data_IF_163218272046
#
_entry.id   IF_163218272046
#
_cell.length_a   1.000
_cell.length_b   1.000
_cell.length_c   1.000
_cell.angle_alpha   90.00
_cell.angle_beta   90.00
_cell.angle_gamma   90.00
#
_symmetry.space_group_name_H-M   'P 1'
#
loop_
_entity.id
_entity.type
_entity.pdbx_description
1 polymer ?
#
# COMPACT_ATOMS: atom_id res chain seq x y z
N UNK A 1 2.01 -4.56 -25.22
CA UNK A 1 1.81 -2.71 -25.69
C UNK A 1 1.97 -2.24 -24.86
N UNK A 2 2.61 -0.83 -24.93
CA UNK A 2 3.18 0.25 -24.15
C UNK A 2 1.83 0.98 -23.61
N UNK A 3 1.18 1.03 -22.68
CA UNK A 3 0.37 2.07 -22.08
C UNK A 3 1.01 3.45 -22.03
N UNK A 4 0.69 4.53 -22.81
CA UNK A 4 0.94 5.70 -22.07
C UNK A 4 0.46 6.25 -20.92
N UNK A 5 1.42 7.42 -20.33
CA UNK A 5 0.12 8.06 -19.49
C UNK A 5 -0.91 8.77 -19.74
N UNK A 6 -0.97 9.27 -21.25
CA UNK A 6 -1.92 10.24 -21.62
C UNK A 6 -3.42 9.27 -21.54
N UNK A 7 -3.38 7.94 -22.39
CA UNK A 7 -4.17 6.84 -22.33
C UNK A 7 -4.78 6.74 -20.86
N UNK A 8 -3.80 6.39 -19.89
CA UNK A 8 -4.54 6.10 -18.78
C UNK A 8 -5.28 7.88 -18.19
N UNK A 9 -5.16 8.65 -18.44
CA UNK A 9 -6.14 9.72 -18.35
C UNK A 9 -7.31 9.81 -18.62
N UNK A 10 -7.28 9.72 -20.32
CA UNK A 10 -8.83 9.71 -21.02
C UNK A 10 -9.65 8.54 -19.97
N UNK A 11 -8.99 7.32 -19.68
CA UNK A 11 -9.84 6.49 -18.80
C UNK A 11 -11.27 6.92 -18.42
N UNK A 12 -12.04 5.91 -18.08
CA UNK A 12 -13.07 6.19 -16.75
C UNK A 12 -12.27 5.87 -15.37
N UNK A 13 -13.02 6.56 -14.36
CA UNK A 13 -12.74 6.16 -13.10
C UNK A 13 -12.36 5.02 -12.41
N UNK A 14 -13.16 4.06 -12.97
CA UNK A 14 -13.20 2.78 -12.64
C UNK A 14 -12.32 1.69 -13.02
N UNK A 15 -11.85 2.28 -14.56
CA UNK A 15 -10.92 1.43 -14.96
C UNK A 15 -9.68 2.06 -14.70
N UNK A 16 -9.22 3.19 -14.31
CA UNK A 16 -8.03 3.61 -13.61
C UNK A 16 -7.67 3.23 -12.38
N UNK A 17 -9.35 2.96 -11.33
CA UNK A 17 -8.95 2.42 -9.95
C UNK A 17 -8.68 0.57 -10.49
N UNK A 18 -9.37 0.13 -11.55
CA UNK A 18 -8.81 -1.56 -11.56
C UNK A 18 -7.20 -1.65 -12.23
N UNK A 19 -6.32 -0.45 -12.94
CA UNK A 19 -5.35 -0.69 -13.48
C UNK A 19 -4.30 -0.32 -12.21
N UNK A 20 -4.74 0.76 -11.29
CA UNK A 20 -3.76 0.75 -9.84
C UNK A 20 -4.07 -0.04 -9.41
N UNK A 21 -5.01 -1.08 -8.91
CA UNK A 21 -4.98 -2.31 -7.96
C UNK A 21 -4.12 -3.59 -8.83
N UNK A 22 -3.93 -3.31 -10.33
CA UNK A 22 -3.54 -4.16 -10.72
C UNK A 22 -1.82 -4.32 -10.74
N UNK A 23 -1.92 -2.58 -11.01
CA UNK A 23 -0.17 -2.46 -11.11
C UNK A 23 0.58 -2.39 -9.18
N UNK A 24 -0.49 -2.61 -8.63
CA UNK A 24 -0.10 -2.81 -7.00
C UNK A 24 -0.02 -4.12 -6.19
N UNK A 25 -1.31 -4.39 -6.95
CA UNK A 25 -0.85 -6.69 -6.47
C UNK A 25 0.36 -6.65 -7.69
N UNK A 26 1.67 -6.59 -8.59
CA UNK A 26 2.31 -6.94 -9.54
C UNK A 26 3.63 -6.09 -8.51
N UNK A 27 3.71 -4.85 -8.02
CA UNK A 27 4.62 -4.14 -7.47
C UNK A 27 4.89 -5.00 -5.90
N UNK A 28 3.51 -5.81 -5.42
CA UNK A 28 3.45 -6.33 -3.94
C UNK A 28 4.23 -7.44 -4.12
N UNK A 29 4.48 -8.25 -5.06
CA UNK A 29 5.23 -9.31 -5.32
C UNK A 29 6.51 -9.05 -5.54
N UNK A 30 7.13 -8.13 -5.53
CA UNK A 30 8.21 -7.62 -6.17
C UNK A 30 8.88 -6.62 -5.43
N UNK A 31 8.48 -6.77 -3.66
CA UNK A 31 8.54 -5.35 -2.89
C UNK A 31 10.10 -5.19 -2.50
N UNK A 32 10.67 -6.05 -2.43
CA UNK A 32 12.58 -5.55 -2.75
C UNK A 32 13.32 -5.06 -3.90
N UNK A 33 12.37 -4.77 -4.64
CA UNK A 33 12.74 -4.08 -6.35
C UNK A 33 12.47 -2.66 -5.45
N UNK A 34 11.69 -1.95 -5.15
CA UNK A 34 11.09 -1.07 -4.63
C UNK A 34 11.99 -0.01 -4.13
N UNK A 35 12.38 0.98 -4.89
CA UNK A 35 13.14 2.36 -4.23
C UNK A 35 13.14 3.03 -3.09
N UNK A 36 12.45 2.17 -2.23
CA UNK A 36 13.04 2.48 -0.64
C UNK A 36 14.23 2.33 -0.05
N UNK A 37 14.30 3.22 1.02
CA UNK A 37 15.73 3.78 1.73
C UNK A 37 15.61 2.54 2.35
N UNK A 38 16.96 2.27 2.85
CA UNK A 38 17.34 1.18 3.85
C UNK A 38 16.57 1.46 5.33
N UNK A 39 16.52 2.96 6.09
CA UNK A 39 15.70 3.74 7.24
C UNK A 39 14.41 3.45 7.13
N UNK A 40 13.66 3.50 5.95
CA UNK A 40 12.30 3.17 5.66
C UNK A 40 11.62 1.94 5.84
N UNK A 41 12.94 1.38 5.22
CA UNK A 41 12.45 -0.89 5.18
C UNK A 41 12.84 -1.00 7.07
N UNK A 42 13.95 -0.51 7.43
CA UNK A 42 14.22 -0.66 8.57
C UNK A 42 13.40 -0.49 9.83
N UNK A 43 12.75 0.71 9.78
CA UNK A 43 11.56 1.10 10.58
C UNK A 43 10.29 0.61 11.08
N UNK A 44 9.79 -0.13 9.48
CA UNK A 44 9.18 -1.18 8.96
C UNK A 44 9.54 -2.54 9.18
N UNK A 45 10.63 -3.32 9.49
CA UNK A 45 10.84 -4.15 10.80
C UNK A 45 10.67 -4.59 11.80
N UNK A 46 11.34 -2.93 12.08
CA UNK A 46 11.40 -2.75 14.05
C UNK A 46 9.19 -2.88 14.17
N UNK A 47 8.50 -1.92 13.74
CA UNK A 47 7.33 -1.74 13.74
C UNK A 47 6.73 -3.20 13.86
N UNK A 48 7.04 -4.49 13.07
CA UNK A 48 6.53 -5.38 12.51
C UNK A 48 7.42 -6.37 13.95
N UNK A 49 8.49 -6.27 14.44
CA UNK A 49 8.73 -7.08 15.40
C UNK A 49 8.54 -6.46 16.65
N UNK A 50 7.76 -5.46 16.91
CA UNK A 50 6.88 -5.21 18.42
C UNK A 50 5.76 -5.47 18.13
N UNK A 51 4.89 -5.50 16.91
CA UNK A 51 3.40 -6.80 16.91
C UNK A 51 3.60 -7.60 17.04
N UNK A 52 4.70 -8.50 16.74
CA UNK A 52 5.45 -9.63 17.06
C UNK A 52 5.47 -9.86 18.59
N UNK A 53 6.21 -9.21 19.05
CA UNK A 53 6.33 -9.40 20.70
C UNK A 53 4.87 -8.81 21.03
N UNK A 54 3.79 -8.49 21.09
CA UNK A 54 2.58 -7.93 21.93
C UNK A 54 2.99 -6.43 22.36
N UNK A 55 4.09 -5.56 21.87
CA UNK A 55 4.22 -4.53 22.63
C UNK A 55 3.07 -3.30 21.66
N UNK A 56 2.68 -3.54 20.68
CA UNK A 56 1.95 -3.00 19.47
C UNK A 56 0.78 -3.81 18.80
N UNK A 57 -0.21 -3.11 19.15
CA UNK A 57 -1.59 -3.85 18.31
C UNK A 57 -1.54 -3.54 16.76
N UNK A 58 -1.22 -4.69 15.81
CA UNK A 58 -1.90 -4.19 14.47
C UNK A 58 -3.32 -4.08 14.44
N UNK A 59 -3.48 -2.89 14.06
CA UNK A 59 -5.78 -2.00 14.39
C UNK A 59 -5.33 -2.63 12.28
N UNK A 60 -6.79 -3.45 12.57
CA UNK A 60 -7.63 -3.61 11.34
C UNK A 60 -8.17 -2.55 10.74
N UNK A 61 -7.63 -1.96 9.89
CA UNK A 61 -8.01 -0.39 8.80
C UNK A 61 -9.76 -0.60 8.83
N UNK A 62 -10.73 -1.77 8.47
CA UNK A 62 -11.92 -1.84 7.88
C UNK A 62 -12.94 -1.48 9.29
N UNK A 63 -12.42 -2.31 10.60
CA UNK A 63 -12.77 -2.05 11.51
C UNK A 63 -12.52 -0.47 12.14
N UNK A 64 -11.63 0.33 11.94
CA UNK A 64 -11.16 1.42 12.41
C UNK A 64 -11.85 2.85 11.93
N UNK A 65 -12.20 2.83 10.47
CA UNK A 65 -12.58 3.46 9.65
C UNK A 65 -13.93 4.22 10.41
N UNK A 66 -14.42 3.56 11.25
CA UNK A 66 -15.98 4.21 11.99
C UNK A 66 -15.26 4.54 13.15
N UNK A 67 -14.85 4.16 13.52
CA UNK A 67 -14.00 5.34 14.87
C UNK A 67 -13.25 6.56 14.54
N UNK A 68 -12.48 6.66 13.83
CA UNK A 68 -11.33 7.89 13.66
C UNK A 68 -12.35 8.67 12.55
N UNK A 69 -13.70 8.99 12.28
CA UNK A 69 -14.50 9.87 11.43
C UNK A 69 -15.20 10.37 12.85
N UNK A 70 -15.30 10.48 14.00
CA UNK A 70 -15.81 10.76 15.03
C UNK A 70 -14.71 11.63 16.23
N UNK A 71 -13.82 12.50 15.45
CA UNK A 71 -12.95 13.24 15.87
C UNK A 71 -12.57 14.45 15.36
#
# INVERSE_FOLDING_TARGET
MRMTAQEIRTLPIEEKVRIMEAIWEDMRGRYEEAPISHEVLDLLKERQARVERGEARLLDWDRLKFAVGRG
#
